data_IF_351024037907
#
_entry.id   IF_351024037907
#
_cell.length_a   1.000
_cell.length_b   1.000
_cell.length_c   1.000
_cell.angle_alpha   90.00
_cell.angle_beta   90.00
_cell.angle_gamma   90.00
#
_symmetry.space_group_name_H-M   'P 1'
#
loop_
_entity.id
_entity.type
_entity.pdbx_description
1 polymer ?
#
# COMPACT_ATOMS: atom_id res chain seq x y z
N UNK A 1 16.44 -14.05 9.97
CA UNK A 1 14.68 -14.75 9.50
C UNK A 1 15.37 -16.21 8.50
N UNK A 2 16.06 -16.27 8.19
CA UNK A 2 16.56 -17.29 6.46
C UNK A 2 17.25 -18.33 7.75
N UNK A 3 18.17 -18.31 9.19
CA UNK A 3 18.38 -19.40 9.75
C UNK A 3 17.13 -20.06 10.52
N UNK A 4 16.22 -19.04 11.14
CA UNK A 4 15.27 -19.70 11.84
C UNK A 4 13.83 -20.53 11.22
N UNK A 5 13.79 -20.07 9.44
CA UNK A 5 12.87 -20.65 8.54
C UNK A 5 14.14 -22.02 8.14
N UNK A 6 14.78 -22.87 8.64
CA UNK A 6 15.54 -23.65 8.40
C UNK A 6 14.96 -24.75 9.65
N UNK A 7 14.25 -24.31 10.58
CA UNK A 7 13.92 -24.98 11.99
C UNK A 7 12.04 -24.99 11.92
N UNK A 8 11.61 -23.69 11.80
CA UNK A 8 10.39 -22.97 11.88
C UNK A 8 9.58 -22.50 10.25
N UNK A 9 8.59 -22.95 9.93
CA UNK A 9 7.94 -22.30 9.05
C UNK A 9 7.58 -20.91 9.09
N UNK A 10 7.80 -20.09 8.31
CA UNK A 10 8.26 -18.48 8.76
C UNK A 10 6.67 -17.93 7.27
N UNK A 11 6.07 -17.59 7.90
CA UNK A 11 4.60 -17.27 7.16
C UNK A 11 4.50 -15.61 7.46
N UNK A 12 4.90 -14.66 5.97
CA UNK A 12 4.64 -14.39 4.88
C UNK A 12 6.30 -15.04 4.51
N UNK A 13 6.32 -15.62 3.55
CA UNK A 13 7.47 -16.04 2.87
C UNK A 13 8.87 -15.16 3.17
N UNK A 14 9.77 -15.28 3.45
CA UNK A 14 10.99 -14.38 3.40
C UNK A 14 11.08 -13.72 2.05
N UNK A 15 10.79 -14.22 0.99
CA UNK A 15 11.38 -14.23 -0.61
C UNK A 15 10.14 -12.65 -0.27
N UNK A 16 9.15 -12.79 -0.10
CA UNK A 16 8.18 -11.62 -0.20
C UNK A 16 8.66 -10.13 0.71
N UNK A 17 9.04 -10.72 1.45
CA UNK A 17 9.41 -9.20 2.71
C UNK A 17 10.75 -8.53 2.29
N UNK A 18 12.09 -9.74 1.20
CA UNK A 18 13.05 -8.78 0.58
C UNK A 18 12.72 -8.42 -0.60
N UNK A 19 11.91 -8.92 -1.35
CA UNK A 19 10.96 -7.90 -2.52
C UNK A 19 10.40 -6.39 -2.06
N UNK A 20 9.38 -6.74 -1.21
CA UNK A 20 8.94 -5.59 -0.66
C UNK A 20 9.55 -4.45 0.29
N UNK A 21 10.51 -4.28 0.69
CA UNK A 21 11.52 -4.04 1.63
C UNK A 21 12.50 -3.03 0.71
N UNK A 22 12.40 -3.59 -0.81
CA UNK A 22 13.62 -2.97 -1.22
C UNK A 22 12.96 -2.49 -3.07
N UNK A 23 12.43 -1.23 -3.13
CA UNK A 23 11.45 -0.64 -4.38
C UNK A 23 12.53 -1.28 -5.77
N UNK A 24 13.97 -1.22 -5.50
CA UNK A 24 14.19 -2.06 -6.91
C UNK A 24 13.96 -3.31 -6.71
N UNK A 25 13.92 -4.12 -6.08
CA UNK A 25 13.65 -5.24 -6.23
C UNK A 25 12.10 -5.64 -6.55
N UNK A 26 11.18 -5.14 -5.87
CA UNK A 26 9.88 -4.76 -6.23
C UNK A 26 9.35 -4.31 -8.14
N UNK A 27 10.30 -3.68 -8.11
CA UNK A 27 9.91 -3.23 -9.28
C UNK A 27 10.52 -3.61 -11.11
N UNK A 28 11.85 -4.97 -10.27
CA UNK A 28 12.31 -5.62 -11.05
C UNK A 28 11.42 -7.12 -10.96
N UNK A 29 10.60 -7.21 -9.61
CA UNK A 29 9.52 -8.61 -9.77
C UNK A 29 8.52 -8.15 -10.55
N UNK A 30 8.03 -6.83 -10.77
CA UNK A 30 6.68 -6.65 -11.73
C UNK A 30 7.09 -6.79 -12.93
N UNK A 31 8.34 -6.14 -13.47
CA UNK A 31 8.93 -6.23 -14.86
C UNK A 31 9.11 -7.53 -15.31
N UNK A 32 9.60 -8.38 -14.58
CA UNK A 32 9.68 -9.60 -14.98
C UNK A 32 8.33 -10.40 -15.02
N UNK A 33 7.48 -9.78 -14.44
CA UNK A 33 6.24 -10.34 -14.80
C UNK A 33 5.02 -10.06 -15.31
N UNK A 34 5.82 -8.91 -16.25
CA UNK A 34 5.11 -8.26 -16.71
C UNK A 34 3.68 -7.59 -16.44
N UNK A 35 3.69 -6.60 -15.08
CA UNK A 35 2.65 -5.96 -14.15
C UNK A 35 3.49 -4.56 -14.44
N UNK A 36 2.44 -3.58 -15.15
CA UNK A 36 2.57 -2.18 -15.12
C UNK A 36 3.12 -2.06 -13.93
N UNK A 37 3.84 -0.57 -14.04
CA UNK A 37 3.86 0.14 -12.93
C UNK A 37 5.06 1.41 -12.84
N UNK A 38 5.31 2.16 -12.31
CA UNK A 38 5.90 3.74 -12.45
C UNK A 38 7.37 3.47 -12.82
N UNK A 39 8.30 2.67 -12.40
CA UNK A 39 9.37 2.59 -12.34
C UNK A 39 10.32 2.74 -13.78
N UNK A 40 11.49 3.46 -13.82
CA UNK A 40 12.06 3.72 -14.67
C UNK A 40 13.77 3.72 -14.81
N UNK A 41 14.25 3.45 -13.97
CA UNK A 41 15.54 3.56 -13.52
C UNK A 41 16.25 3.04 -12.15
N UNK A 42 16.86 2.71 -11.90
CA UNK A 42 18.17 2.24 -11.04
C UNK A 42 19.22 3.09 -11.03
N UNK A 43 19.52 3.65 -9.86
CA UNK A 43 20.30 4.37 -9.91
C UNK A 43 21.39 4.32 -8.49
N UNK A 44 22.48 4.32 -7.91
CA UNK A 44 23.34 3.67 -6.53
C UNK A 44 24.82 4.57 -6.88
N UNK A 45 25.66 4.75 -6.08
CA UNK A 45 26.73 5.54 -6.07
C UNK A 45 27.69 5.40 -6.89
N UNK A 46 27.89 3.70 -7.80
CA UNK A 46 28.49 4.09 -8.46
C UNK A 46 27.80 4.54 -10.17
N UNK A 47 26.26 5.26 -9.65
CA UNK A 47 25.85 5.46 -11.28
C UNK A 47 26.80 6.56 -12.03
N UNK A 48 26.99 6.38 -13.40
CA UNK A 48 27.29 7.97 -13.97
C UNK A 48 25.61 8.11 -14.35
N UNK A 49 25.20 9.39 -13.63
CA UNK A 49 23.78 10.12 -13.92
C UNK A 49 23.93 10.57 -15.42
N UNK A 50 24.98 10.90 -16.30
CA UNK A 50 25.04 11.98 -17.59
C UNK A 50 24.35 10.46 -18.38
N UNK A 51 24.63 9.57 -18.28
CA UNK A 51 23.94 8.48 -19.49
C UNK A 51 22.26 8.54 -19.70
N UNK A 52 21.37 8.99 -18.63
CA UNK A 52 20.48 8.94 -18.53
C UNK A 52 20.08 10.36 -19.16
N UNK A 53 20.92 11.06 -19.01
CA UNK A 53 20.21 12.82 -19.32
C UNK A 53 19.24 12.97 -20.28
N UNK A 54 19.31 12.34 -21.57
CA UNK A 54 18.57 12.15 -22.59
C UNK A 54 17.23 11.39 -22.85
N UNK A 55 17.65 10.49 -21.58
CA UNK A 55 16.43 8.95 -21.83
C UNK A 55 15.45 9.08 -20.46
N UNK A 56 15.84 10.74 -19.52
CA UNK A 56 14.67 11.09 -18.41
C UNK A 56 13.50 11.79 -18.85
N UNK A 57 11.85 11.34 -19.13
CA UNK A 57 11.20 12.70 -19.31
C UNK A 57 10.74 13.23 -18.06
N UNK A 58 11.26 14.38 -18.04
CA UNK A 58 10.84 14.93 -17.23
C UNK A 58 9.10 15.56 -16.35
N UNK A 59 8.50 16.02 -15.62
CA UNK A 59 8.89 15.68 -14.45
C UNK A 59 8.92 14.25 -14.25
N UNK A 60 9.63 13.89 -12.99
CA UNK A 60 9.89 12.33 -12.14
C UNK A 60 9.59 12.24 -10.62
N UNK A 61 9.65 11.11 -10.45
CA UNK A 61 9.80 11.45 -8.67
C UNK A 61 10.95 10.09 -8.37
N UNK A 62 11.81 10.84 -7.66
CA UNK A 62 13.09 10.41 -6.84
C UNK A 62 13.01 9.45 -6.28
N UNK A 63 12.50 8.21 -5.60
CA UNK A 63 12.49 7.70 -3.82
C UNK A 63 13.43 6.53 -3.90
N UNK A 64 14.38 6.69 -2.65
CA UNK A 64 14.89 5.42 -2.15
C UNK A 64 14.39 4.40 -2.32
N UNK A 65 15.43 3.49 -2.21
CA UNK A 65 15.06 1.47 -2.32
C UNK A 65 14.35 1.29 -1.22
N UNK A 66 15.11 2.27 -0.42
CA UNK A 66 14.82 1.63 0.76
C UNK A 66 14.56 1.95 2.19
N UNK A 67 13.68 2.00 3.48
CA UNK A 67 13.79 3.07 4.13
C UNK A 67 12.61 4.40 4.45
N UNK A 68 12.16 4.24 2.81
CA UNK A 68 11.37 5.61 3.03
C UNK A 68 10.07 5.18 3.14
N UNK A 69 8.99 5.69 4.11
CA UNK A 69 8.03 5.70 3.97
C UNK A 69 6.88 7.26 4.10
N UNK A 70 5.78 6.78 3.78
CA UNK A 70 4.63 7.87 4.07
C UNK A 70 5.56 9.41 3.63
N UNK A 71 5.90 9.34 2.57
CA UNK A 71 6.59 10.49 1.74
C UNK A 71 7.22 10.79 2.49
N UNK A 72 8.19 10.19 2.94
CA UNK A 72 10.00 10.75 3.78
C UNK A 72 10.91 9.48 2.70
N UNK A 73 12.09 10.22 2.31
CA UNK A 73 12.79 9.39 1.39
C UNK A 73 12.28 9.75 -0.47
N UNK A 74 11.19 10.38 -0.39
CA UNK A 74 11.28 10.90 -2.05
C UNK A 74 11.14 12.07 -2.35
N UNK A 75 11.06 12.72 -3.62
CA UNK A 75 11.17 14.25 -4.01
C UNK A 75 10.77 13.76 -5.87
N UNK A 76 10.03 15.17 -6.05
CA UNK A 76 8.99 15.24 -7.30
C UNK A 76 10.03 15.84 -8.16
N UNK A 77 10.86 15.27 -8.57
CA UNK A 77 12.26 15.90 -9.85
C UNK A 77 11.97 16.62 -10.97
N UNK A 78 11.76 18.01 -11.08
CA UNK A 78 11.49 19.26 -12.41
C UNK A 78 12.28 19.15 -13.62
N UNK A 79 13.78 18.55 -13.21
CA UNK A 79 14.64 18.54 -14.73
C UNK A 79 15.86 17.76 -14.14
N UNK A 80 16.86 17.58 -15.14
CA UNK A 80 18.37 16.86 -14.46
C UNK A 80 19.20 17.41 -13.77
N UNK A 81 19.39 19.14 -13.28
CA UNK A 81 20.07 19.25 -12.43
C UNK A 81 19.29 19.17 -11.16
N UNK A 82 17.94 19.22 -10.84
CA UNK A 82 17.11 19.11 -9.57
C UNK A 82 17.43 17.56 -9.53
N UNK A 83 16.96 16.96 -10.46
CA UNK A 83 17.73 15.47 -9.85
C UNK A 83 19.16 15.23 -9.25
N UNK A 84 20.22 15.63 -9.66
CA UNK A 84 21.25 15.45 -9.11
C UNK A 84 21.55 16.57 -7.46
N UNK A 85 20.68 17.64 -7.56
CA UNK A 85 20.64 18.06 -6.70
C UNK A 85 20.05 17.28 -5.22
N UNK A 86 18.85 16.57 -5.41
CA UNK A 86 17.65 15.97 -4.42
C UNK A 86 18.90 14.31 -4.44
N UNK A 87 19.31 14.12 -5.32
CA UNK A 87 20.12 12.80 -4.51
C UNK A 87 20.76 12.91 -3.95
N UNK A 88 21.92 14.25 -4.09
CA UNK A 88 22.90 14.48 -3.34
C UNK A 88 22.11 14.74 -1.61
N UNK A 89 21.10 15.11 -1.29
CA UNK A 89 20.27 15.12 -0.45
C UNK A 89 20.08 13.97 0.08
N UNK A 90 19.98 13.25 -0.60
CA UNK A 90 19.86 11.46 -0.27
C UNK A 90 21.14 11.09 0.17
N UNK A 91 22.37 11.27 -0.05
CA UNK A 91 23.27 11.16 0.39
C UNK A 91 23.95 9.75 -0.85
N UNK A 92 23.33 9.93 -1.74
CA UNK A 92 23.61 9.04 -2.94
C UNK A 92 23.35 7.76 -2.94
N UNK A 93 22.26 7.54 -2.03
CA UNK A 93 21.68 5.91 -1.87
C UNK A 93 20.82 6.10 -2.79
N UNK A 94 20.96 4.60 -2.67
CA UNK A 94 20.10 3.50 -4.23
C UNK A 94 19.06 4.03 -4.04
N UNK A 95 18.34 4.35 -5.20
CA UNK A 95 17.12 5.03 -5.87
C UNK A 95 16.45 4.66 -6.90
N UNK A 96 15.17 4.40 -6.84
CA UNK A 96 14.57 4.55 -8.32
C UNK A 96 14.04 5.58 -8.56
N UNK A 97 13.75 6.11 -10.05
CA UNK A 97 13.94 7.12 -10.57
C UNK A 97 12.38 6.23 -10.91
N UNK A 98 11.02 7.16 -11.03
CA UNK A 98 9.35 6.26 -11.39
C UNK A 98 9.17 7.46 -12.34
N UNK A 99 8.31 7.28 -13.20
CA UNK A 99 7.22 8.54 -14.42
C UNK A 99 6.27 8.65 -13.15
N UNK A 100 6.33 10.23 -13.20
CA UNK A 100 5.03 10.83 -12.25
C UNK A 100 3.68 10.11 -13.08
N UNK A 101 2.82 9.22 -12.44
CA UNK A 101 1.80 8.62 -13.07
C UNK A 101 0.48 9.93 -12.34
N UNK A 102 0.00 10.72 -13.50
CA UNK A 102 -1.16 11.06 -13.53
C UNK A 102 -2.04 10.31 -12.77
N UNK A 103 -2.76 10.26 -11.70
CA UNK A 103 -3.58 9.14 -11.18
C UNK A 103 -5.08 9.90 -11.33
N UNK A 104 -6.35 9.51 -11.15
CA UNK A 104 -7.85 9.63 -11.29
C UNK A 104 -7.92 9.38 -9.33
N UNK A 105 -7.39 8.11 -9.17
CA UNK A 105 -7.84 7.01 -7.59
C UNK A 105 -6.69 6.39 -7.75
N UNK A 106 -6.66 6.54 -5.96
CA UNK A 106 -5.49 5.57 -5.32
C UNK A 106 -6.42 4.59 -4.59
N UNK A 107 -6.38 3.12 -5.48
CA UNK A 107 -6.89 1.85 -4.79
C UNK A 107 -5.65 0.79 -3.54
N UNK A 108 -6.48 0.31 -3.23
CA UNK A 108 -5.97 -1.18 -2.29
C UNK A 108 -6.77 -2.21 -2.63
N UNK A 109 -6.24 -3.28 -2.64
CA UNK A 109 -6.37 -5.09 -2.74
C UNK A 109 -5.95 -5.55 -1.28
N UNK A 110 -6.59 -6.06 -0.91
CA UNK A 110 -6.53 -6.60 0.57
C UNK A 110 -7.09 -8.51 0.05
N UNK A 111 -5.90 -9.25 0.53
CA UNK A 111 -5.81 -10.86 -0.45
C UNK A 111 -5.02 -11.47 0.53
N UNK A 112 -5.57 -12.83 0.37
CA UNK A 112 -5.05 -13.88 1.44
C UNK A 112 -4.69 -15.16 0.43
N UNK A 113 -3.97 -15.68 1.01
CA UNK A 113 -3.92 -16.93 0.05
C UNK A 113 -2.99 -17.94 1.24
N UNK A 114 -3.88 -19.29 1.94
CA UNK A 114 -3.20 -19.93 2.29
C UNK A 114 -2.47 -21.25 2.21
N UNK A 115 -2.18 -22.22 3.10
CA UNK A 115 -1.49 -22.89 2.97
C UNK A 115 -1.57 -24.09 1.93
N UNK A 116 -3.18 -24.40 1.91
CA UNK A 116 -3.51 -25.26 0.78
C UNK A 116 -3.63 -24.46 -0.58
N UNK A 117 -3.26 -23.65 -0.69
CA UNK A 117 -3.32 -22.03 -2.18
C UNK A 117 -5.03 -21.32 -2.75
N UNK A 118 -5.61 -21.75 -1.29
CA UNK A 118 -6.99 -21.04 -1.33
C UNK A 118 -6.77 -19.66 -1.72
N UNK A 119 -7.35 -18.47 -2.22
CA UNK A 119 -7.04 -17.50 -2.29
C UNK A 119 -8.50 -16.71 -2.03
N UNK A 120 -8.72 -15.79 -1.01
CA UNK A 120 -9.83 -15.11 -1.33
C UNK A 120 -9.76 -13.50 -1.20
N UNK A 121 -10.34 -12.62 -1.03
CA UNK A 121 -10.47 -10.89 -1.46
C UNK A 121 -11.13 -10.59 -0.90
N UNK A 122 -10.89 -9.64 -0.14
CA UNK A 122 -11.67 -7.94 -0.05
C UNK A 122 -12.24 -7.31 -1.32
N UNK A 123 -13.27 -6.67 -1.40
CA UNK A 123 -12.94 -5.47 -2.93
C UNK A 123 -12.76 -4.47 -2.32
N UNK A 124 -11.91 -4.23 -3.55
CA UNK A 124 -11.44 -2.77 -3.69
C UNK A 124 -11.36 -1.63 -2.84
N UNK A 125 -10.64 -1.01 -2.14
CA UNK A 125 -10.78 0.03 -1.09
C UNK A 125 -10.25 1.70 -1.94
N UNK A 126 -10.72 2.28 -2.07
CA UNK A 126 -10.42 3.98 -2.55
C UNK A 126 -9.62 4.52 -1.50
N UNK A 127 -8.58 5.03 -1.60
CA UNK A 127 -7.93 5.65 -0.49
C UNK A 127 -7.63 6.88 -0.91
N UNK A 128 -7.64 7.73 -0.02
CA UNK A 128 -7.48 9.34 0.32
C UNK A 128 -6.33 9.62 0.99
N UNK A 129 -5.00 9.94 0.00
CA UNK A 129 -3.61 10.76 0.77
C UNK A 129 -3.85 12.11 0.82
N UNK A 130 -3.52 12.68 1.74
CA UNK A 130 -2.98 14.26 2.22
C UNK A 130 -1.39 14.45 2.76
N UNK A 131 -0.73 15.11 2.11
CA UNK A 131 0.54 14.90 2.55
C UNK A 131 1.52 13.78 2.06
N UNK A 132 1.08 12.61 1.26
CA UNK A 132 1.41 11.51 1.47
C UNK A 132 1.38 10.21 2.44
N UNK A 133 0.32 10.88 3.25
CA UNK A 133 -0.09 10.24 4.22
C UNK A 133 -1.77 9.77 4.28
N UNK A 134 -1.51 8.29 4.06
CA UNK A 134 -3.11 7.72 3.70
C UNK A 134 -4.00 8.41 5.01
N UNK A 135 -4.70 9.41 4.61
CA UNK A 135 -5.87 10.16 4.97
C UNK A 135 -6.96 9.30 5.46
N UNK A 136 -8.09 8.72 4.41
CA UNK A 136 -8.95 8.03 4.79
C UNK A 136 -9.17 7.01 3.48
N UNK A 137 -9.89 5.68 4.04
CA UNK A 137 -10.33 4.79 3.44
C UNK A 137 -11.72 4.73 3.01
N UNK A 138 -11.97 4.19 1.31
CA UNK A 138 -13.62 3.71 1.74
C UNK A 138 -13.80 2.81 1.28
N UNK A 139 -15.05 1.90 1.45
CA UNK A 139 -15.04 0.57 1.56
C UNK A 139 -16.39 0.06 1.18
N UNK A 140 -16.89 -0.27 0.29
CA UNK A 140 -15.91 -0.87 -0.91
C UNK A 140 -15.57 0.27 -1.76
N UNK A 141 -14.87 0.75 -2.60
CA UNK A 141 -14.69 1.55 -4.11
C UNK A 141 -16.16 1.30 -5.00
N UNK A 142 -16.44 2.66 -5.26
CA UNK A 142 -16.84 2.74 -6.62
C UNK A 142 -16.34 2.50 -8.20
N UNK A 143 -15.56 1.79 -7.93
CA UNK A 143 -15.35 0.98 -9.67
C UNK A 143 -16.08 0.18 -10.31
N UNK A 144 -16.17 0.55 -11.44
CA UNK A 144 -16.68 -0.24 -13.05
C UNK A 144 -16.26 -2.17 -12.34
N UNK A 145 -16.92 -2.68 -12.74
CA UNK A 145 -16.48 -4.10 -12.43
C UNK A 145 -15.49 -4.64 -13.86
N UNK A 146 -15.34 -3.74 -14.85
CA UNK A 146 -14.13 -4.32 -15.30
C UNK A 146 -12.99 -4.11 -14.71
N UNK A 147 -12.98 -3.09 -14.21
CA UNK A 147 -11.51 -2.51 -13.65
C UNK A 147 -11.29 -3.40 -11.87
N UNK A 148 -12.75 -3.89 -11.37
CA UNK A 148 -12.37 -4.64 -11.27
C UNK A 148 -11.66 -6.08 -11.00
N UNK A 149 -12.71 -6.51 -11.66
CA UNK A 149 -11.58 -7.87 -12.36
C UNK A 149 -10.33 -7.96 -12.66
N UNK A 150 -9.75 -6.93 -13.16
CA UNK A 150 -8.42 -6.18 -13.19
C UNK A 150 -7.85 -6.30 -12.19
N UNK A 151 -7.66 -5.57 -11.21
CA UNK A 151 -6.97 -5.43 -9.94
C UNK A 151 -7.07 -6.94 -9.34
N UNK A 152 -8.13 -7.46 -9.36
CA UNK A 152 -7.93 -8.96 -8.73
C UNK A 152 -7.21 -9.86 -9.39
N UNK A 153 -7.50 -9.86 -10.86
CA UNK A 153 -6.49 -10.62 -11.54
C UNK A 153 -4.98 -10.33 -11.45
N UNK A 154 -4.48 -8.98 -11.27
CA UNK A 154 -3.20 -8.74 -11.10
C UNK A 154 -2.78 -9.21 -9.74
N UNK A 155 -3.69 -9.10 -8.57
CA UNK A 155 -3.48 -9.43 -7.43
C UNK A 155 -3.66 -10.80 -7.14
N UNK A 156 -3.91 -11.82 -7.65
CA UNK A 156 -3.74 -13.81 -8.07
C UNK A 156 -2.51 -13.51 -8.49
N UNK A 157 -2.41 -12.47 -9.48
CA UNK A 157 -0.64 -13.19 -10.17
C UNK A 157 0.05 -12.87 -9.23
N UNK A 158 0.69 -11.78 -8.12
CA UNK A 158 1.12 -11.38 -7.76
C UNK A 158 1.39 -12.33 -6.33
N UNK A 159 0.11 -12.66 -5.97
CA UNK A 159 -0.12 -13.84 -4.55
C UNK A 159 0.90 -14.69 -5.46
N UNK A 160 0.68 -15.48 -6.47
CA UNK A 160 1.03 -16.75 -6.86
C UNK A 160 2.53 -16.53 -7.03
N UNK A 161 3.21 -15.75 -8.08
CA UNK A 161 4.68 -15.47 -8.16
C UNK A 161 5.51 -15.27 -7.07
N UNK A 162 4.43 -14.54 -6.25
CA UNK A 162 5.91 -14.61 -4.43
C UNK A 162 5.53 -15.86 -3.85
N UNK A 163 4.32 -17.13 -4.47
CA UNK A 163 4.05 -18.06 -3.44
C UNK A 163 3.60 -17.94 -1.99
N UNK A 164 3.16 -16.70 -2.01
CA UNK A 164 2.79 -16.15 -0.81
C UNK A 164 1.49 -16.70 -0.29
N UNK A 165 1.95 -16.80 1.32
CA UNK A 165 0.86 -17.03 2.39
C UNK A 165 0.53 -16.41 3.28
N UNK A 166 -0.54 -15.46 3.78
CA UNK A 166 -0.81 -14.98 4.85
C UNK A 166 -1.61 -13.99 3.90
N UNK A 167 -1.53 -12.81 4.47
CA UNK A 167 -2.38 -11.74 4.20
C UNK A 167 -1.72 -10.28 3.34
N UNK A 168 -1.56 -10.12 2.00
CA UNK A 168 -1.28 -9.22 1.16
C UNK A 168 -1.79 -8.29 0.57
N UNK A 169 -1.68 -6.57 0.87
CA UNK A 169 -2.03 -5.92 0.41
C UNK A 169 -1.24 -5.00 -0.84
N UNK A 170 -1.62 -4.71 -2.13
CA UNK A 170 -1.16 -4.01 -3.18
C UNK A 170 -2.04 -3.12 -3.39
N UNK A 171 -1.07 -1.85 -3.37
CA UNK A 171 -1.62 -0.86 -4.03
C UNK A 171 -1.75 -0.47 -5.32
N UNK A 172 -2.71 0.29 -5.98
CA UNK A 172 -2.90 0.76 -7.32
C UNK A 172 -2.67 2.16 -7.38
N UNK A 173 -2.58 2.61 -8.68
CA UNK A 173 -2.64 3.72 -9.18
C UNK A 173 -4.20 3.58 -10.61
N UNK A 174 -4.90 4.12 -10.10
CA UNK A 174 -6.08 4.11 -12.15
C UNK A 174 -5.53 5.35 -12.83
N UNK A 175 -5.40 5.78 -13.66
CA UNK A 175 -5.43 6.88 -14.39
C UNK A 175 -6.83 6.90 -15.08
N UNK A 176 -7.20 8.38 -15.58
CA UNK A 176 -8.29 8.89 -16.17
C UNK A 176 -8.34 8.28 -17.65
N UNK A 177 -7.85 7.21 -17.86
CA UNK A 177 -7.79 6.11 -19.31
C UNK A 177 -7.96 4.69 -19.12
N UNK A 178 -8.37 4.32 -17.46
CA UNK A 178 -8.72 3.15 -16.70
C UNK A 178 -7.05 2.48 -17.02
N UNK A 179 -6.28 3.21 -16.88
CA UNK A 179 -4.77 2.33 -16.55
C UNK A 179 -4.68 1.77 -15.25
N UNK A 180 -3.97 0.61 -15.10
CA UNK A 180 -4.22 0.26 -13.90
C UNK A 180 -2.33 -0.22 -13.76
N UNK A 181 -1.90 0.49 -12.64
CA UNK A 181 -0.09 0.61 -12.22
C UNK A 181 -0.46 -0.05 -10.96
N UNK A 182 0.89 -0.76 -10.48
CA UNK A 182 0.82 -1.67 -9.04
C UNK A 182 1.65 -0.27 -8.58
N UNK A 183 1.28 0.01 -7.39
CA UNK A 183 2.15 1.31 -6.29
C UNK A 183 3.29 0.23 -5.77
N UNK A 184 2.98 -0.31 -4.89
CA UNK A 184 3.62 -1.30 -4.10
C UNK A 184 2.68 -2.25 -3.54
N UNK A 185 3.43 -3.32 -3.04
CA UNK A 185 2.87 -4.40 -2.16
C UNK A 185 3.68 -4.55 -0.82
N UNK A 186 2.43 -4.79 0.17
CA UNK A 186 2.59 -4.69 1.91
C UNK A 186 2.30 -6.10 2.00
N UNK A 187 3.24 -7.01 2.25
CA UNK A 187 3.39 -8.34 3.22
C UNK A 187 2.81 -8.11 4.36
N UNK A 188 1.54 -7.89 4.54
CA UNK A 188 1.00 -7.79 6.21
C UNK A 188 -0.13 -6.89 6.57
N UNK A 189 -0.61 -7.18 7.32
CA UNK A 189 -2.01 -6.39 7.47
C UNK A 189 -1.59 -5.11 6.71
N UNK A 190 -2.79 -3.73 7.17
CA UNK A 190 -2.45 -2.94 6.20
C UNK A 190 -3.52 -1.69 6.84
N UNK A 191 -3.09 -0.42 6.74
CA UNK A 191 -3.73 0.81 6.94
C UNK A 191 -5.17 0.95 6.65
N UNK A 192 -5.42 0.42 4.92
CA UNK A 192 -6.49 0.81 4.30
C UNK A 192 -7.53 -0.23 4.75
N UNK A 193 -7.08 -1.47 5.34
CA UNK A 193 -7.99 -2.84 5.94
C UNK A 193 -8.57 -2.73 7.02
N UNK A 194 -8.20 -1.95 7.79
CA UNK A 194 -8.70 -1.22 9.49
C UNK A 194 -9.95 -0.89 9.68
N UNK A 195 -10.90 -0.60 7.88
CA UNK A 195 -11.92 -0.56 8.02
C UNK A 195 -12.58 -1.38 8.19
N UNK A 196 -12.24 -2.67 8.16
CA UNK A 196 -12.79 -4.14 7.98
C UNK A 196 -12.92 -4.51 9.50
N UNK A 197 -12.03 -4.01 10.38
CA UNK A 197 -13.30 -4.21 12.16
C UNK A 197 -14.39 -4.15 12.11
N UNK A 198 -14.93 -3.09 11.09
CA UNK A 198 -16.48 -2.81 11.68
C UNK A 198 -17.59 -3.22 10.48
N UNK A 199 -17.25 -3.51 9.32
CA UNK A 199 -17.95 -3.24 8.41
C UNK A 199 -17.64 -4.01 7.64
N UNK A 200 -16.89 -5.83 7.35
CA UNK A 200 -16.60 -6.85 7.30
C UNK A 200 -17.36 -8.04 8.29
N UNK A 201 -17.54 -9.09 7.30
CA UNK A 201 -18.02 -10.35 8.14
C UNK A 201 -16.38 -11.19 9.16
N UNK A 202 -15.45 -10.86 8.66
CA UNK A 202 -14.49 -11.17 9.23
C UNK A 202 -13.23 -9.92 8.91
N UNK A 203 -12.23 -9.73 10.05
CA UNK A 203 -11.28 -8.61 10.11
C UNK A 203 -9.83 -8.86 9.13
N UNK A 204 -8.99 -8.51 8.49
CA UNK A 204 -8.31 -8.45 7.65
C UNK A 204 -7.02 -8.88 8.53
N UNK A 205 -7.50 -8.44 10.13
CA UNK A 205 -6.44 -9.52 11.44
C UNK A 205 -6.77 -10.57 11.07
N UNK A 206 -8.61 -11.25 11.11
CA UNK A 206 -8.22 -12.83 11.62
C UNK A 206 -8.46 -13.28 10.12
N UNK A 207 -8.56 -12.55 8.98
CA UNK A 207 -8.16 -13.20 7.88
C UNK A 207 -6.79 -14.06 7.63
N UNK A 208 -5.58 -12.84 8.14
CA UNK A 208 -4.36 -13.32 8.00
C UNK A 208 -3.95 -14.23 9.13
N UNK A 209 -4.62 -14.63 10.02
CA UNK A 209 -4.25 -15.82 11.47
C UNK A 209 -4.84 -16.44 10.31
N UNK A 210 -6.15 -16.57 10.30
CA UNK A 210 -6.98 -17.94 9.59
C UNK A 210 -5.60 -18.74 8.11
N UNK A 211 -5.29 -17.80 7.47
CA UNK A 211 -4.76 -17.89 6.34
C UNK A 211 -3.30 -18.45 6.74
N UNK A 212 -2.57 -18.36 7.89
CA UNK A 212 -1.72 -19.05 8.20
C UNK A 212 -1.80 -20.41 9.17
N UNK A 213 -2.75 -20.10 9.62
CA UNK A 213 -3.30 -21.85 10.44
C UNK A 213 -4.12 -22.41 10.01
N UNK A 214 -5.46 -22.57 8.72
CA UNK A 214 -6.79 -22.71 9.17
C UNK A 214 -5.91 -23.83 6.95
N UNK A 215 -6.85 -24.74 7.25
CA UNK A 215 -6.67 -25.39 5.43
C UNK A 215 -7.52 -24.63 4.64
N UNK A 216 -9.23 -23.87 5.30
CA UNK A 216 -9.83 -23.29 4.59
C UNK A 216 -10.11 -21.77 4.89
N UNK A 217 -9.73 -20.84 4.18
CA UNK A 217 -10.33 -19.67 4.12
C UNK A 217 -11.84 -19.34 3.65
N UNK A 218 -12.69 -18.65 3.80
CA UNK A 218 -13.79 -18.19 3.80
C UNK A 218 -13.23 -16.72 3.24
N UNK A 219 -13.91 -16.56 1.68
CA UNK A 219 -13.55 -15.47 1.39
C UNK A 219 -14.77 -14.08 1.81
N UNK A 220 -13.49 -13.31 2.44
CA UNK A 220 -14.89 -11.97 3.81
C UNK A 220 -15.90 -11.47 2.23
N UNK A 221 -16.99 -10.93 3.14
CA UNK A 221 -17.90 -9.76 2.95
C UNK A 221 -17.87 -8.70 3.44
N UNK A 222 -17.64 -7.68 2.72
CA UNK A 222 -18.41 -6.20 3.39
C UNK A 222 -19.78 -6.75 3.23
N UNK A 223 -19.79 -6.26 4.91
CA UNK A 223 -21.35 -5.96 5.19
C UNK A 223 -22.26 -4.98 5.11
N UNK A 224 -21.65 -3.44 5.31
CA UNK A 224 -22.06 -2.21 5.59
C UNK A 224 -20.56 -1.33 4.76
N UNK A 225 -21.67 -0.41 3.51
CA UNK A 225 -19.91 0.37 3.42
C UNK A 225 -19.50 1.23 4.43
N UNK A 226 -18.73 2.08 4.40
CA UNK A 226 -18.04 2.19 5.50
C UNK A 226 -16.98 3.35 5.33
N UNK A 227 -15.93 4.09 5.70
CA UNK A 227 -15.18 5.03 5.94
C UNK A 227 -14.14 4.45 6.55
N UNK A 228 -12.57 4.71 6.94
CA UNK A 228 -12.09 4.54 8.18
C UNK A 228 -11.06 5.98 7.82
N UNK A 229 -11.28 6.72 8.88
CA UNK A 229 -10.48 8.07 9.30
C UNK A 229 -9.22 7.89 10.00
N UNK A 230 -8.09 7.84 9.27
CA UNK A 230 -6.98 8.22 10.38
C UNK A 230 -6.25 8.92 11.16
N UNK A 231 -6.32 9.09 12.73
CA UNK A 231 -5.96 10.17 13.44
C UNK A 231 -4.39 10.69 13.51
N UNK A 232 -4.30 11.80 12.93
CA UNK A 232 -2.77 12.05 12.65
C UNK A 232 -2.32 13.04 13.57
N UNK A 233 -1.00 12.78 14.52
CA UNK A 233 -0.35 13.54 15.40
C UNK A 233 -1.31 13.91 16.05
N UNK A 234 -1.71 15.20 16.46
CA UNK A 234 -2.88 15.39 17.49
C UNK A 234 -3.92 15.82 17.26
N UNK A 235 -4.27 15.16 15.79
CA UNK A 235 -5.84 14.76 15.53
C UNK A 235 -6.33 13.57 16.98
N UNK A 236 -5.34 12.78 17.40
CA UNK A 236 -5.94 12.07 18.47
C UNK A 236 -6.64 12.89 19.63
N UNK A 237 -6.42 14.14 20.24
CA UNK A 237 -6.66 14.44 21.17
C UNK A 237 -8.16 15.21 20.55
N UNK A 238 -8.62 15.17 19.56
CA UNK A 238 -9.61 15.51 18.97
C UNK A 238 -10.66 15.03 18.43
N UNK A 239 -10.50 13.41 18.92
CA UNK A 239 -11.26 12.31 18.22
C UNK A 239 -13.01 12.49 18.51
N UNK A 240 -13.17 13.07 19.27
CA UNK A 240 -14.68 13.03 19.74
C UNK A 240 -15.57 14.18 18.48
N UNK A 241 -14.41 14.98 18.55
CA UNK A 241 -14.92 16.49 17.76
C UNK A 241 -14.58 16.04 15.99
N UNK A 242 -13.70 15.63 15.83
CA UNK A 242 -13.78 14.93 14.43
C UNK A 242 -14.56 13.88 14.00
N UNK A 243 -15.06 13.51 14.99
CA UNK A 243 -16.35 12.34 14.93
C UNK A 243 -17.40 12.76 14.55
N UNK A 244 -18.07 14.17 14.85
CA UNK A 244 -19.02 14.60 14.79
C UNK A 244 -19.06 16.00 13.68
N UNK A 245 -17.99 15.48 12.91
CA UNK A 245 -17.64 16.94 11.48
C UNK A 245 -18.98 16.33 10.77
N UNK A 246 -19.43 17.31 10.06
CA UNK A 246 -20.76 17.13 8.92
C UNK A 246 -20.61 16.11 8.23
N UNK A 247 -19.31 16.18 7.39
CA UNK A 247 -18.99 15.03 6.69
C UNK A 247 -19.16 13.55 6.50
N UNK A 248 -19.59 13.42 7.96
CA UNK A 248 -19.39 12.02 8.41
C UNK A 248 -20.64 11.44 9.14
N UNK A 249 -21.91 12.45 9.19
CA UNK A 249 -23.01 12.26 10.08
C UNK A 249 -23.95 11.58 8.87
N UNK A 250 -23.66 11.53 7.25
CA UNK A 250 -24.26 9.93 7.00
C UNK A 250 -23.87 8.63 7.94
N UNK A 251 -23.14 8.39 8.55
CA UNK A 251 -22.53 7.10 8.88
C UNK A 251 -23.20 7.23 10.42
N UNK A 252 -24.10 5.79 10.55
CA UNK A 252 -24.66 5.64 12.31
C UNK A 252 -23.72 4.96 13.23
N UNK A 253 -22.87 4.49 12.18
CA UNK A 253 -21.90 3.88 13.41
C UNK A 253 -20.57 4.07 13.67
N UNK A 254 -20.08 4.64 14.54
CA UNK A 254 -18.91 4.98 14.70
C UNK A 254 -17.77 4.48 15.80
N UNK A 255 -16.63 3.99 15.23
CA UNK A 255 -15.98 3.76 16.56
C UNK A 255 -14.23 3.93 16.11
N UNK A 256 -13.75 4.22 17.47
CA UNK A 256 -12.41 5.04 17.45
C UNK A 256 -11.59 3.73 18.25
N UNK A 257 -10.40 4.03 17.14
CA UNK A 257 -9.37 3.08 17.53
C UNK A 257 -8.03 3.92 18.39
N UNK A 258 -7.98 3.83 19.09
CA UNK A 258 -6.64 4.16 19.71
C UNK A 258 -5.26 3.48 19.71
N UNK A 259 -3.84 4.01 19.29
CA UNK A 259 -2.85 2.81 18.90
C UNK A 259 -2.17 2.67 20.40
N UNK A 260 -2.31 3.54 21.52
CA UNK A 260 -1.59 3.55 22.38
C UNK A 260 -0.01 4.20 22.03
N UNK A 261 0.46 4.74 21.07
CA UNK A 261 1.57 5.13 21.16
C UNK A 261 2.06 6.36 22.12
N UNK A 262 2.96 5.74 22.77
CA UNK A 262 2.90 7.40 24.08
C UNK A 262 3.46 8.70 23.69
N UNK A 263 4.21 8.71 22.56
CA UNK A 263 5.02 10.14 21.48
C UNK A 263 4.35 10.90 20.80
N UNK A 264 3.13 11.52 20.82
CA UNK A 264 2.21 12.05 19.92
C UNK A 264 3.62 12.75 18.61
N UNK A 265 3.97 12.92 17.19
CA UNK A 265 4.41 13.25 16.32
C UNK A 265 3.36 13.42 15.17
N UNK A 266 4.32 14.99 14.76
CA UNK A 266 3.76 15.43 13.76
C UNK A 266 3.79 14.72 12.55
N UNK A 267 2.65 14.11 11.50
CA UNK A 267 2.41 12.86 10.46
C UNK A 267 2.39 11.86 10.99
N UNK A 268 2.05 11.36 12.29
CA UNK A 268 2.15 9.56 12.51
C UNK A 268 0.60 9.46 13.04
N UNK A 269 0.34 8.23 12.25
CA UNK A 269 -0.72 7.79 12.65
C UNK A 269 -0.88 7.26 13.78
N UNK A 270 -2.28 7.71 14.96
CA UNK A 270 -1.79 7.79 16.45
C UNK A 270 -3.28 6.77 16.79
N UNK A 271 -4.08 6.86 15.38
CA UNK A 271 -5.21 5.82 15.79
C UNK A 271 -5.96 6.27 14.50
N UNK A 272 -7.43 5.48 14.31
CA UNK A 272 -7.87 5.83 13.47
C UNK A 272 -9.59 5.65 13.79
N UNK A 273 -10.80 6.01 13.34
CA UNK A 273 -11.91 6.34 13.11
C UNK A 273 -12.23 5.04 12.06
N UNK A 274 -13.19 4.35 12.15
CA UNK A 274 -14.57 3.46 11.64
C UNK A 274 -15.82 3.85 11.30
N UNK A 275 -16.04 4.67 10.51
CA UNK A 275 -17.59 5.04 10.24
C UNK A 275 -18.53 4.27 9.17
N UNK A 276 -19.55 3.39 9.90
CA UNK A 276 -20.20 2.82 9.12
C UNK A 276 -21.43 3.14 8.72
N UNK A 277 -21.87 2.73 7.95
CA UNK A 277 -23.65 2.69 7.37
C UNK A 277 -24.80 2.18 8.08
#
# INVERSE_FOLDING_TARGET
>A
LKQINKQIKIYPPISALEISQDRKKEKLFFSKNKIKHAGLFFINKKTNLNKFKDKINFPVILKTCRFGYDGKGQYKVKNFSDLKNKWKKLDYQSCVIEKVIKFDRELSVICSRNIKKNICFYPPFENIHKNHILFETISPSQIDEKINKQLIRISKKILNKLNYIGLLTIEFFLDDENNIYVNEIAPRVHNSGHITLDNANMSQFELHIKAITKDKIKTPKIIKKGLMRNLIGNEIKRTKQISKLKSYKVYKKKKAYDYGKKAIKQGRKMGHINFVM
#
